data_IF_084118090540
#
_entry.id   IF_084118090540
#
_cell.length_a   1.000
_cell.length_b   1.000
_cell.length_c   1.000
_cell.angle_alpha   90.00
_cell.angle_beta   90.00
_cell.angle_gamma   90.00
#
_symmetry.space_group_name_H-M   'P 1'
#
loop_
_entity.id
_entity.type
_entity.pdbx_description
1 polymer ?
#
# COMPACT_ATOMS: atom_id res chain seq x y z
N UNK A 1 -4.64 -0.25 11.81
CA UNK A 1 -4.45 -0.47 10.43
C UNK A 1 -5.59 -1.55 9.80
N UNK A 2 -6.56 -1.05 10.13
CA UNK A 2 -7.23 -2.51 9.03
C UNK A 2 -7.29 -2.65 7.38
N UNK A 3 -6.50 -3.45 7.16
CA UNK A 3 -6.07 -3.40 5.63
C UNK A 3 -7.07 -4.63 4.95
N UNK A 4 -8.11 -4.78 4.67
CA UNK A 4 -8.54 -6.24 3.66
C UNK A 4 -7.77 -6.40 2.39
N UNK A 5 -8.48 -7.76 1.87
CA UNK A 5 -8.24 -8.34 0.53
C UNK A 5 -6.75 -7.99 0.30
N UNK A 6 -5.83 -8.24 1.44
CA UNK A 6 -4.19 -8.70 0.69
C UNK A 6 -4.14 -9.63 -0.14
N UNK A 7 -3.68 -9.13 -1.38
CA UNK A 7 -3.13 -10.59 -2.65
C UNK A 7 -2.14 -11.04 -1.03
N UNK A 8 -1.54 -10.89 -0.17
CA UNK A 8 -0.54 -11.64 0.35
C UNK A 8 -0.17 -10.76 1.55
N UNK A 9 0.26 -12.00 2.70
CA UNK A 9 0.68 -12.18 3.63
C UNK A 9 2.20 -11.98 4.27
N UNK A 10 2.96 -11.39 4.53
CA UNK A 10 4.41 -12.38 4.97
C UNK A 10 4.22 -11.67 6.30
N UNK A 11 4.54 -13.00 7.38
CA UNK A 11 5.01 -12.89 8.55
C UNK A 11 6.64 -12.88 8.67
N UNK A 12 7.04 -11.54 9.30
CA UNK A 12 8.37 -11.82 9.19
C UNK A 12 8.82 -12.47 10.60
N UNK A 13 8.17 -12.33 11.66
CA UNK A 13 8.56 -13.49 12.87
C UNK A 13 6.87 -14.19 12.95
N UNK A 14 7.21 -15.29 13.21
CA UNK A 14 6.08 -15.91 13.94
C UNK A 14 5.37 -15.75 15.50
N UNK A 15 4.07 -15.22 15.45
CA UNK A 15 3.42 -15.09 16.21
C UNK A 15 3.54 -16.16 17.92
N UNK A 16 3.62 -15.68 18.70
CA UNK A 16 3.24 -16.92 19.97
C UNK A 16 2.62 -17.50 20.08
N UNK A 17 1.27 -16.98 19.76
CA UNK A 17 0.20 -17.74 19.74
C UNK A 17 -0.23 -17.81 18.18
N UNK A 18 -1.78 -18.24 18.40
CA UNK A 18 -2.17 -18.81 16.99
C UNK A 18 -3.30 -17.99 16.87
N UNK A 19 -4.13 -17.75 17.37
CA UNK A 19 -5.15 -16.28 17.72
C UNK A 19 -4.37 -15.28 16.47
N UNK A 20 -3.50 -14.58 17.35
CA UNK A 20 -2.74 -13.81 15.71
C UNK A 20 -2.29 -14.11 14.63
N UNK A 21 -2.03 -15.43 14.73
CA UNK A 21 -1.35 -15.73 13.34
C UNK A 21 -2.63 -15.71 12.51
N UNK A 22 -3.88 -16.49 13.13
CA UNK A 22 -4.73 -16.65 12.29
C UNK A 22 -5.30 -15.29 11.87
N UNK A 23 -5.82 -14.63 12.60
CA UNK A 23 -6.16 -12.64 12.31
C UNK A 23 -4.87 -12.23 11.07
N UNK A 24 -3.88 -12.41 11.15
CA UNK A 24 -3.36 -12.09 10.35
C UNK A 24 -2.98 -12.47 9.03
N UNK A 25 -3.28 -14.12 9.07
CA UNK A 25 -3.35 -14.94 7.98
C UNK A 25 -4.85 -14.56 7.06
N UNK A 26 -5.60 -13.87 8.34
CA UNK A 26 -7.18 -13.99 7.69
C UNK A 26 -7.23 -12.50 7.17
N UNK A 27 -6.31 -11.44 6.71
CA UNK A 27 -6.17 -10.50 5.86
C UNK A 27 -6.04 -11.16 4.50
N UNK A 28 -5.93 -12.33 4.02
CA UNK A 28 -5.48 -12.61 2.53
C UNK A 28 -6.79 -13.70 2.37
N UNK A 29 -7.07 -14.07 1.00
CA UNK A 29 -7.89 -14.91 0.74
C UNK A 29 -9.65 -14.81 1.47
N UNK A 30 -9.94 -13.36 1.66
CA UNK A 30 -11.51 -13.78 2.11
C UNK A 30 -12.37 -13.56 1.02
N UNK A 31 -13.73 -13.90 1.19
CA UNK A 31 -15.12 -13.83 -0.08
C UNK A 31 -14.93 -14.96 -0.98
N UNK A 32 -14.05 -16.11 -0.83
CA UNK A 32 -13.74 -17.12 -1.80
C UNK A 32 -12.75 -16.72 -3.07
N UNK A 33 -11.82 -15.89 -2.53
CA UNK A 33 -10.45 -15.56 -3.12
C UNK A 33 -9.50 -16.25 -2.53
N UNK A 34 -8.43 -16.69 -3.57
CA UNK A 34 -7.11 -17.22 -3.26
C UNK A 34 -6.50 -15.79 -2.37
N UNK A 35 -5.46 -16.19 -1.49
CA UNK A 35 -4.70 -15.64 -0.75
C UNK A 35 -3.77 -16.37 -0.36
N UNK A 36 -2.23 -15.86 -0.56
CA UNK A 36 -1.15 -16.29 0.19
C UNK A 36 -1.09 -15.88 1.44
N UNK A 37 -0.44 -16.76 2.13
CA UNK A 37 0.22 -16.76 3.32
C UNK A 37 2.03 -17.18 3.55
N UNK A 38 3.17 -16.27 3.71
CA UNK A 38 4.77 -16.27 4.12
C UNK A 38 4.66 -16.33 5.06
N UNK A 39 5.52 -17.28 6.07
CA UNK A 39 5.78 -16.74 7.40
C UNK A 39 7.96 -16.98 7.36
N UNK A 40 8.59 -16.24 7.49
CA UNK A 40 9.90 -16.37 7.60
C UNK A 40 9.69 -17.18 9.04
N UNK A 41 10.77 -18.53 9.43
CA UNK A 41 10.93 -19.63 10.32
C UNK A 41 11.95 -19.69 10.85
N UNK A 42 12.87 -18.56 11.70
CA UNK A 42 14.13 -18.91 11.81
C UNK A 42 14.28 -20.00 12.82
N UNK A 43 15.38 -20.68 12.99
CA UNK A 43 15.79 -22.42 13.56
C UNK A 43 15.16 -22.11 15.08
N UNK A 44 15.31 -20.73 16.18
CA UNK A 44 14.52 -20.70 17.76
C UNK A 44 13.23 -20.71 17.22
N UNK A 45 12.45 -20.51 16.03
CA UNK A 45 11.16 -20.65 15.94
C UNK A 45 10.57 -21.80 15.74
N UNK A 46 11.37 -22.80 15.32
CA UNK A 46 10.95 -23.70 14.97
C UNK A 46 9.69 -24.71 15.64
N UNK A 47 9.64 -24.80 16.49
CA UNK A 47 8.90 -25.48 17.86
C UNK A 47 7.45 -24.56 17.44
N UNK A 48 7.32 -23.24 17.09
CA UNK A 48 5.92 -22.72 17.20
C UNK A 48 5.46 -23.23 15.58
N UNK A 49 5.94 -23.20 14.73
CA UNK A 49 5.43 -23.75 13.50
C UNK A 49 5.64 -25.12 13.72
N UNK A 50 5.84 -25.89 14.15
CA UNK A 50 5.40 -27.75 14.61
C UNK A 50 4.19 -27.42 15.64
N UNK A 51 4.04 -26.37 16.56
CA UNK A 51 2.54 -26.49 17.12
C UNK A 51 1.55 -25.75 16.19
N UNK A 52 2.33 -25.28 15.16
CA UNK A 52 0.73 -24.65 14.18
C UNK A 52 0.76 -25.91 13.12
N UNK A 53 1.64 -26.31 12.87
CA UNK A 53 1.34 -27.63 12.05
C UNK A 53 0.24 -28.80 12.80
N UNK A 54 0.47 -29.06 13.80
CA UNK A 54 -0.56 -29.48 14.47
C UNK A 54 -1.82 -28.99 15.06
N UNK A 55 -2.29 -28.00 15.23
CA UNK A 55 -3.36 -26.89 15.63
C UNK A 55 -3.96 -26.90 14.24
N UNK A 56 -3.39 -27.28 13.06
CA UNK A 56 -4.39 -26.72 11.97
C UNK A 56 -4.67 -28.36 11.19
N UNK A 57 -3.94 -29.33 11.81
CA UNK A 57 -3.67 -30.72 11.25
C UNK A 57 -3.28 -30.94 10.00
N UNK A 58 -2.35 -29.97 9.41
CA UNK A 58 -2.42 -30.27 8.26
C UNK A 58 -0.42 -29.72 8.25
N UNK A 59 0.37 -30.34 7.46
CA UNK A 59 1.62 -29.91 7.30
C UNK A 59 1.72 -28.72 6.75
N UNK A 60 3.19 -27.82 7.11
CA UNK A 60 3.26 -26.70 6.45
C UNK A 60 4.24 -26.76 5.41
N UNK A 61 3.74 -25.76 3.76
CA UNK A 61 4.72 -26.44 2.59
C UNK A 61 6.00 -25.67 3.25
N UNK A 62 6.89 -26.17 3.72
CA UNK A 62 8.31 -26.00 3.90
C UNK A 62 9.30 -25.57 2.66
N UNK A 63 9.69 -24.48 2.72
CA UNK A 63 10.63 -24.15 1.59
C UNK A 63 11.68 -23.65 1.81
N UNK A 64 13.20 -23.81 1.57
CA UNK A 64 14.35 -23.52 1.46
C UNK A 64 13.99 -21.75 0.88
N UNK A 65 14.92 -20.96 1.69
CA UNK A 65 14.74 -19.33 1.50
C UNK A 65 15.75 -19.32 0.37
N UNK A 66 15.41 -18.74 -0.76
CA UNK A 66 15.99 -18.42 -1.96
C UNK A 66 17.62 -18.13 -1.21
N UNK A 67 18.67 -18.14 -1.67
CA UNK A 67 19.52 -17.43 -1.17
C UNK A 67 19.82 -16.38 -2.25
N UNK A 68 20.59 -15.41 -1.41
CA UNK A 68 20.51 -13.79 -1.90
C UNK A 68 21.53 -13.83 -3.33
N UNK A 69 20.27 -14.04 -4.48
CA UNK A 69 21.34 -14.13 -5.67
C UNK A 69 22.04 -12.77 -5.68
N UNK A 70 23.81 -12.87 -5.92
CA UNK A 70 24.53 -11.25 -6.40
C UNK A 70 23.62 -9.95 -6.89
N UNK A 71 22.72 -10.45 -8.08
CA UNK A 71 22.23 -9.48 -8.89
C UNK A 71 20.92 -9.10 -7.92
N UNK A 72 20.85 -7.66 -7.60
CA UNK A 72 20.00 -7.37 -6.78
C UNK A 72 18.41 -7.69 -8.22
N UNK A 73 17.47 -7.88 -7.56
CA UNK A 73 16.64 -8.11 -8.10
C UNK A 73 15.96 -6.82 -8.82
N UNK A 74 15.36 -6.49 -9.65
CA UNK A 74 14.54 -5.66 -9.98
C UNK A 74 13.24 -5.54 -9.07
N UNK A 75 13.22 -4.64 -8.58
CA UNK A 75 12.12 -4.51 -7.27
C UNK A 75 10.79 -4.43 -8.54
N UNK A 76 9.94 -5.23 -7.96
CA UNK A 76 8.53 -4.75 -8.85
C UNK A 76 8.12 -2.92 -8.34
N UNK A 77 8.34 -2.28 -9.68
CA UNK A 77 7.97 -0.42 -9.25
C UNK A 77 6.22 -0.26 -8.79
N UNK A 78 5.76 0.02 -7.59
CA UNK A 78 4.32 0.15 -7.83
C UNK A 78 4.04 0.96 -8.68
N UNK A 79 2.88 1.00 -9.71
CA UNK A 79 2.04 2.01 -10.77
C UNK A 79 1.82 3.00 -10.86
N UNK A 80 1.11 3.29 -9.10
CA UNK A 80 0.80 4.69 -8.38
C UNK A 80 1.92 4.98 -7.99
N UNK A 81 2.01 6.08 -7.69
CA UNK A 81 2.94 7.16 -6.78
C UNK A 81 2.07 8.27 -6.23
N UNK A 82 2.30 8.53 -4.99
CA UNK A 82 1.82 9.21 -3.77
C UNK A 82 2.16 10.59 -3.88
N UNK A 83 1.26 11.70 -4.43
CA UNK A 83 1.36 13.14 -4.43
C UNK A 83 1.08 13.39 -2.97
N UNK A 84 1.65 14.38 -2.40
CA UNK A 84 1.15 15.28 -1.25
C UNK A 84 1.16 16.48 -1.52
N UNK A 85 0.44 16.85 -0.97
CA UNK A 85 -0.21 18.96 -1.07
C UNK A 85 -0.61 19.09 0.36
N UNK A 86 0.35 20.41 0.82
CA UNK A 86 0.48 21.17 1.90
C UNK A 86 -0.96 21.31 1.97
N UNK A 87 -2.18 21.18 2.15
CA UNK A 87 -3.39 21.76 1.90
C UNK A 87 -4.29 20.53 2.53
N UNK A 88 -4.90 20.99 3.39
CA UNK A 88 -6.30 19.92 3.82
C UNK A 88 -7.84 20.06 4.06
N UNK A 89 -7.97 19.93 5.41
CA UNK A 89 -9.69 20.07 6.05
C UNK A 89 -9.64 21.41 6.25
N UNK A 90 -8.50 21.93 6.97
CA UNK A 90 -8.65 23.34 7.47
C UNK A 90 -8.44 24.83 6.26
N UNK A 91 -7.43 23.96 5.23
CA UNK A 91 -8.50 24.87 3.93
C UNK A 91 -8.90 25.00 2.95
N UNK A 92 -10.09 24.16 4.16
CA UNK A 92 -11.77 23.71 3.10
C UNK A 92 -11.59 22.95 1.60
N UNK A 93 -10.54 22.09 1.46
CA UNK A 93 -10.41 20.97 0.58
C UNK A 93 -11.23 20.13 0.68
N UNK A 94 -11.79 19.70 -0.61
CA UNK A 94 -12.66 18.63 -0.74
C UNK A 94 -12.25 17.39 -1.67
N UNK A 95 -12.08 16.23 -1.70
CA UNK A 95 -11.80 15.30 -2.95
C UNK A 95 -11.81 16.10 -4.48
N UNK A 96 -13.00 16.22 -4.56
CA UNK A 96 -13.29 17.27 -5.87
C UNK A 96 -12.95 17.92 -6.38
N UNK A 97 -11.79 18.99 -5.24
CA UNK A 97 -11.46 20.07 -5.91
C UNK A 97 -9.80 19.64 -6.01
N UNK A 98 -9.42 18.76 -5.67
CA UNK A 98 -7.95 18.10 -5.92
C UNK A 98 -8.07 17.47 -7.25
N UNK A 99 -9.55 16.68 -7.53
CA UNK A 99 -9.64 15.82 -9.18
C UNK A 99 -9.89 16.72 -9.87
N UNK A 100 -10.18 18.09 -9.63
CA UNK A 100 -11.10 18.89 -10.65
C UNK A 100 -9.79 19.76 -11.28
N UNK A 101 -8.61 20.05 -10.39
CA UNK A 101 -7.41 20.74 -10.72
C UNK A 101 -6.42 19.78 -11.71
N UNK A 102 -6.73 18.55 -10.95
CA UNK A 102 -5.85 17.37 -11.74
C UNK A 102 -6.51 16.76 -12.94
N UNK A 103 -7.68 17.01 -13.21
CA UNK A 103 -8.34 16.90 -14.55
C UNK A 103 -8.41 18.01 -15.40
N UNK A 104 -8.74 19.26 -14.57
CA UNK A 104 -8.90 20.28 -15.27
C UNK A 104 -7.13 20.58 -16.37
N UNK A 105 -7.18 22.06 -15.37
CA UNK A 105 -5.51 22.06 -15.47
C UNK A 105 -4.65 21.37 -15.43
N UNK A 106 -3.96 20.49 -15.38
CA UNK A 106 -3.35 19.14 -15.31
C UNK A 106 -3.51 18.04 -16.63
N UNK A 107 -5.09 18.35 -16.80
CA UNK A 107 -5.04 17.50 -18.00
C UNK A 107 -4.89 15.85 -18.55
N UNK A 108 -5.24 15.30 -16.91
CA UNK A 108 -4.92 13.85 -16.70
C UNK A 108 -6.41 13.25 -17.00
N UNK A 109 -6.55 12.00 -17.60
CA UNK A 109 -7.49 11.61 -17.26
C UNK A 109 -7.84 10.72 -15.81
N UNK A 110 -9.37 10.78 -15.69
CA UNK A 110 -9.47 10.68 -14.54
C UNK A 110 -8.93 9.11 -13.85
N UNK A 111 -8.70 8.30 -15.05
CA UNK A 111 -8.30 6.28 -14.51
C UNK A 111 -7.04 6.58 -14.31
N UNK A 112 -6.43 7.61 -14.23
CA UNK A 112 -4.79 8.18 -14.05
C UNK A 112 -5.18 8.64 -12.77
N UNK A 113 -5.97 8.59 -11.77
CA UNK A 113 -6.32 9.45 -10.69
C UNK A 113 -6.74 8.05 -9.42
N UNK A 114 -5.63 8.00 -8.39
CA UNK A 114 -6.40 6.95 -7.25
C UNK A 114 -6.97 7.72 -6.41
N UNK A 115 -7.29 7.01 -5.84
CA UNK A 115 -7.07 7.74 -3.96
C UNK A 115 -6.97 9.04 -3.44
N UNK A 116 -7.62 9.57 -3.31
CA UNK A 116 -7.74 11.24 -2.58
C UNK A 116 -7.66 11.16 -1.06
N UNK A 117 -7.07 11.22 -0.10
CA UNK A 117 -7.47 11.44 1.25
C UNK A 117 -6.88 12.71 1.85
N UNK A 118 -8.08 12.88 2.56
CA UNK A 118 -7.59 14.62 3.22
C UNK A 118 -7.55 14.26 4.74
N UNK A 119 -6.75 15.16 4.99
CA UNK A 119 -6.72 15.56 6.44
C UNK A 119 -6.39 16.50 6.98
N UNK A 120 -6.39 16.65 8.65
CA UNK A 120 -6.40 18.67 8.76
C UNK A 120 -5.26 19.13 7.97
N UNK A 121 -4.36 19.42 7.52
CA UNK A 121 -3.26 19.84 7.33
C UNK A 121 -2.74 20.10 5.90
N UNK A 122 -3.10 18.24 5.65
CA UNK A 122 -2.01 18.16 4.40
C UNK A 122 -3.50 17.50 3.37
N UNK A 123 -2.76 16.70 2.09
CA UNK A 123 -3.96 15.70 1.27
C UNK A 123 -2.94 14.80 0.64
N UNK A 124 -3.35 13.59 0.23
CA UNK A 124 -2.41 12.43 -0.41
C UNK A 124 -3.32 12.47 -1.51
N UNK A 125 -2.83 11.87 -2.62
CA UNK A 125 -3.50 11.64 -3.73
C UNK A 125 -2.43 10.40 -4.71
N UNK A 126 -3.06 9.62 -5.17
CA UNK A 126 -2.53 8.51 -6.12
C UNK A 126 -2.67 8.69 -7.29
N UNK A 127 -1.11 9.14 -8.28
CA UNK A 127 -1.52 9.20 -9.42
C UNK A 127 -0.30 8.36 -10.38
N UNK A 128 -1.01 7.35 -11.44
CA UNK A 128 -0.38 6.74 -12.56
C UNK A 128 1.16 7.37 -12.69
N UNK A 129 2.20 6.19 -12.27
CA UNK A 129 3.75 6.65 -11.85
C UNK A 129 4.16 7.48 -13.56
N UNK A 130 3.74 7.16 -14.60
CA UNK A 130 3.85 8.27 -15.79
C UNK A 130 3.95 9.72 -15.59
N UNK A 131 2.96 9.70 -15.00
CA UNK A 131 2.23 11.39 -14.69
C UNK A 131 1.99 11.83 -13.60
N UNK A 132 3.24 11.32 -12.72
CA UNK A 132 3.22 11.84 -11.48
C UNK A 132 4.14 13.30 -11.11
N UNK A 133 4.75 13.43 -12.30
CA UNK A 133 5.99 14.58 -12.27
C UNK A 133 4.93 15.76 -12.65
N UNK A 134 4.74 15.18 -13.90
CA UNK A 134 3.60 16.55 -14.63
C UNK A 134 2.48 16.91 -13.66
N UNK A 135 1.82 15.94 -12.79
CA UNK A 135 0.85 16.45 -12.26
C UNK A 135 1.52 17.25 -11.13
N UNK A 136 2.32 17.12 -10.59
CA UNK A 136 3.36 17.84 -9.40
C UNK A 136 3.35 19.63 -10.37
N UNK A 137 3.68 19.55 -11.44
CA UNK A 137 4.39 20.89 -12.27
C UNK A 137 3.27 21.48 -11.87
N UNK A 138 1.57 20.82 -13.01
CA UNK A 138 0.72 21.44 -13.17
C UNK A 138 -0.47 21.86 -11.60
N UNK A 139 0.24 21.13 -10.70
CA UNK A 139 -0.63 21.77 -9.55
C UNK A 139 0.33 22.95 -8.80
N UNK A 140 1.35 22.88 -9.22
CA UNK A 140 2.29 23.86 -7.94
C UNK A 140 2.11 25.23 -9.26
N UNK A 141 2.15 25.03 -10.29
CA UNK A 141 1.68 26.20 -10.85
C UNK A 141 0.46 26.77 -11.07
N UNK A 142 -0.56 25.92 -10.80
CA UNK A 142 -2.10 25.90 -10.99
C UNK A 142 -2.45 26.47 -9.60
N UNK A 143 -3.74 26.31 -9.46
CA UNK A 143 -4.51 26.86 -7.83
C UNK A 143 -5.23 25.59 -7.93
N UNK A 144 -5.63 24.97 -6.64
CA UNK A 144 -7.02 24.07 -6.20
C UNK A 144 -7.36 25.03 -5.14
N UNK A 145 -9.04 25.19 -5.84
CA UNK A 145 -10.13 26.14 -5.43
C UNK A 145 -9.27 27.36 -5.24
N UNK A 146 -8.62 27.97 -6.05
CA UNK A 146 -9.09 29.62 -6.26
C UNK A 146 -7.33 29.76 -5.31
N UNK A 147 -6.61 28.41 -4.74
CA UNK A 147 -5.35 28.90 -3.96
C UNK A 147 -4.15 28.03 -4.54
N UNK A 148 -3.10 28.49 -4.41
CA UNK A 148 -1.31 27.92 -4.63
C UNK A 148 -1.24 26.82 -3.41
N UNK A 149 -0.71 25.64 -3.54
CA UNK A 149 -0.44 24.62 -2.32
C UNK A 149 1.03 24.16 -2.94
N UNK A 150 2.24 23.57 -2.01
CA UNK A 150 3.15 23.13 -2.16
C UNK A 150 2.51 21.77 -2.36
N UNK A 151 3.20 21.59 -3.72
CA UNK A 151 2.98 19.78 -4.30
C UNK A 151 4.35 19.29 -4.05
N UNK A 152 4.72 17.58 -3.69
CA UNK A 152 5.41 16.78 -4.21
C UNK A 152 5.57 15.41 -4.29
N UNK A 153 6.03 14.79 -5.20
CA UNK A 153 6.32 13.35 -4.90
C UNK A 153 6.05 12.76 -3.17
N UNK A 154 5.84 11.66 -3.02
CA UNK A 154 6.70 10.67 -1.86
C UNK A 154 7.39 9.45 -2.64
#
# INVERSE_FOLDING_TARGET
LDVEELAMVINYELPTDIETYQHRVGRTGRAGASGMAISLVAGREKSRAEALEAQRGKPLDWQKTPLATSRPAELPQAAMRTLRIDGGKTDKLRPGDILGALTGDAGLAGKHIGKIAIYPTRSYVAIAREHANRAVAKLEEGKIKGRRFRTRVM
#
